data_IF_982771421638
#
_entry.id   IF_982771421638
#
_cell.length_a   1.000
_cell.length_b   1.000
_cell.length_c   1.000
_cell.angle_alpha   90.00
_cell.angle_beta   90.00
_cell.angle_gamma   90.00
#
_symmetry.space_group_name_H-M   'P 1'
#
loop_
_entity.id
_entity.type
_entity.pdbx_description
1 polymer ?
#
# COMPACT_ATOMS: atom_id res chain seq x y z
N UNK A 1 0.87 -35.78 10.73
CA UNK A 1 1.60 -36.53 8.93
C UNK A 1 0.55 -36.24 8.37
N UNK A 2 0.32 -35.28 6.77
CA UNK A 2 -0.79 -35.18 6.34
C UNK A 2 -0.35 -36.56 5.34
N UNK A 3 -2.30 -37.37 5.50
CA UNK A 3 -2.34 -38.70 5.30
C UNK A 3 -2.01 -38.96 3.78
N UNK A 4 -2.03 -39.92 3.21
CA UNK A 4 -1.81 -40.16 1.30
C UNK A 4 -2.61 -40.13 1.32
N UNK A 5 -4.20 -40.20 1.48
CA UNK A 5 -5.47 -39.57 0.99
C UNK A 5 -4.98 -37.87 1.26
N UNK A 6 -5.01 -36.98 2.17
CA UNK A 6 -4.31 -35.91 2.17
C UNK A 6 -3.73 -35.12 0.44
N UNK A 7 -2.50 -36.38 0.31
CA UNK A 7 -1.85 -35.57 -0.96
C UNK A 7 -2.70 -36.29 -1.63
N UNK A 8 -3.24 -37.42 -2.43
CA UNK A 8 -4.14 -37.81 -3.25
C UNK A 8 -5.27 -36.78 -3.54
N UNK A 9 -5.76 -36.21 -2.62
CA UNK A 9 -6.73 -34.86 -2.77
C UNK A 9 -5.67 -33.82 -2.91
N UNK A 10 -4.55 -33.39 -2.72
CA UNK A 10 -4.17 -32.55 -3.10
C UNK A 10 -3.95 -32.48 -4.49
N UNK A 11 -2.93 -33.46 -4.98
CA UNK A 11 -2.64 -33.66 -6.74
C UNK A 11 -3.63 -34.07 -7.27
N UNK A 12 -5.21 -34.55 -6.67
CA UNK A 12 -6.67 -34.54 -7.85
C UNK A 12 -6.87 -32.96 -7.75
N UNK A 13 -6.85 -32.04 -6.66
CA UNK A 13 -7.34 -30.64 -6.89
C UNK A 13 -6.31 -29.76 -7.53
N UNK A 14 -4.90 -30.10 -7.79
CA UNK A 14 -3.60 -29.45 -8.47
C UNK A 14 -4.35 -29.79 -10.02
N UNK A 15 -4.61 -30.75 -10.38
CA UNK A 15 -4.91 -32.03 -11.62
C UNK A 15 -6.38 -30.97 -12.08
N UNK A 16 -7.38 -31.05 -11.20
CA UNK A 16 -8.72 -30.39 -11.39
C UNK A 16 -8.28 -28.59 -11.75
N UNK A 17 -7.71 -28.64 -11.01
CA UNK A 17 -7.33 -26.96 -11.59
C UNK A 17 -6.73 -26.82 -12.87
N UNK A 18 -5.74 -27.75 -13.46
CA UNK A 18 -4.70 -27.66 -14.54
C UNK A 18 -6.14 -27.99 -15.57
N UNK A 19 -7.37 -28.96 -16.00
CA UNK A 19 -7.93 -29.67 -16.29
C UNK A 19 -9.04 -28.50 -16.69
N UNK A 20 -9.80 -27.75 -15.76
CA UNK A 20 -10.66 -26.53 -16.25
C UNK A 20 -10.28 -26.07 -16.84
N UNK A 21 -8.86 -25.38 -17.36
CA UNK A 21 -8.21 -24.79 -18.37
C UNK A 21 -8.03 -25.19 -19.37
N UNK A 22 -8.73 -24.99 -20.57
CA UNK A 22 -8.58 -25.25 -22.59
C UNK A 22 -6.77 -25.24 -22.24
N UNK A 23 -6.14 -26.02 -22.68
CA UNK A 23 -4.76 -25.94 -22.95
C UNK A 23 -3.78 -24.94 -22.86
N UNK A 24 -3.48 -24.71 -20.91
CA UNK A 24 -2.70 -23.69 -20.81
C UNK A 24 -1.24 -24.43 -20.84
N UNK A 25 -0.41 -23.51 -21.90
CA UNK A 25 1.19 -24.17 -21.87
C UNK A 25 1.94 -23.40 -21.19
N UNK A 26 2.15 -23.91 -19.77
CA UNK A 26 3.17 -23.23 -19.03
C UNK A 26 4.76 -22.92 -20.20
N UNK A 27 4.96 -21.43 -19.97
CA UNK A 27 6.42 -21.41 -20.64
C UNK A 27 7.54 -22.62 -19.49
N UNK A 28 8.10 -23.16 -20.72
CA UNK A 28 8.82 -24.82 -20.11
C UNK A 28 9.73 -24.14 -19.00
N UNK A 29 9.77 -24.67 -17.83
CA UNK A 29 10.91 -24.28 -16.20
C UNK A 29 11.69 -25.53 -17.13
N UNK A 30 12.87 -24.99 -17.24
CA UNK A 30 13.96 -25.26 -17.79
C UNK A 30 14.48 -26.49 -17.10
N UNK A 31 14.20 -26.92 -16.02
CA UNK A 31 14.57 -28.23 -15.51
C UNK A 31 13.72 -29.27 -15.86
N UNK A 32 12.98 -29.04 -16.73
CA UNK A 32 12.11 -30.27 -17.44
C UNK A 32 12.74 -31.08 -18.96
N UNK A 33 13.97 -29.94 -19.33
CA UNK A 33 14.34 -30.33 -20.64
C UNK A 33 16.24 -30.60 -20.39
N UNK A 34 16.17 -31.85 -20.42
CA UNK A 34 17.71 -32.43 -20.73
C UNK A 34 17.52 -32.62 -22.37
N UNK A 35 18.03 -31.81 -23.45
CA UNK A 35 18.49 -32.12 -24.40
C UNK A 35 18.73 -30.90 -25.43
N UNK A 36 19.94 -30.89 -26.08
CA UNK A 36 20.54 -30.07 -26.58
C UNK A 36 19.70 -29.49 -27.95
N UNK A 37 18.93 -28.72 -28.70
CA UNK A 37 18.34 -28.46 -29.97
C UNK A 37 19.15 -26.91 -30.36
N UNK A 38 19.27 -26.67 -31.57
CA UNK A 38 20.15 -25.87 -32.23
C UNK A 38 19.66 -24.22 -32.31
N UNK A 39 20.70 -23.58 -32.60
CA UNK A 39 21.09 -21.89 -32.93
C UNK A 39 20.01 -21.50 -33.92
N UNK A 40 18.69 -20.10 -33.65
CA UNK A 40 18.34 -19.99 -35.19
C UNK A 40 18.86 -18.84 -35.51
N UNK A 41 18.97 -18.33 -36.54
CA UNK A 41 20.07 -17.61 -37.68
C UNK A 41 19.18 -16.77 -37.73
N UNK A 42 19.68 -15.10 -37.46
CA UNK A 42 19.02 -13.64 -37.32
C UNK A 42 19.11 -13.28 -38.89
N UNK A 43 17.92 -12.63 -39.35
CA UNK A 43 18.36 -11.54 -40.41
C UNK A 43 17.22 -10.34 -40.22
N UNK A 44 17.33 -9.54 -40.66
CA UNK A 44 16.33 -8.32 -39.83
C UNK A 44 15.68 -7.92 -40.92
N UNK A 45 14.33 -7.07 -41.13
CA UNK A 45 13.46 -6.00 -41.97
C UNK A 45 13.15 -5.48 -41.11
N UNK A 46 13.10 -3.84 -41.19
CA UNK A 46 12.29 -3.10 -40.36
C UNK A 46 10.90 -2.46 -41.50
N UNK A 47 10.30 -2.60 -40.82
CA UNK A 47 9.40 -0.88 -40.97
C UNK A 47 8.77 -0.45 -40.06
N UNK A 48 8.48 1.15 -40.64
CA UNK A 48 8.02 1.92 -39.28
C UNK A 48 6.40 1.94 -39.80
N UNK A 49 5.73 2.75 -38.35
CA UNK A 49 4.37 3.31 -38.25
C UNK A 49 4.32 4.22 -36.98
N UNK A 50 4.40 5.28 -37.38
CA UNK A 50 4.31 6.50 -36.66
C UNK A 50 2.75 6.45 -35.69
N UNK A 51 2.74 7.32 -34.39
CA UNK A 51 1.92 7.98 -34.18
C UNK A 51 0.60 7.40 -33.22
N UNK A 52 0.89 7.82 -31.49
CA UNK A 52 0.37 8.93 -30.91
C UNK A 52 -1.67 7.99 -30.79
N UNK A 53 -1.42 7.44 -29.51
CA UNK A 53 -2.78 7.67 -28.77
C UNK A 53 -2.71 7.55 -26.81
N UNK A 54 -3.31 8.11 -26.62
CA UNK A 54 -2.98 8.38 -25.35
C UNK A 54 -4.13 8.06 -24.36
N UNK A 55 -4.36 6.60 -23.98
CA UNK A 55 -5.33 5.97 -23.73
C UNK A 55 -5.02 5.63 -22.02
N UNK A 56 -5.56 6.78 -21.11
CA UNK A 56 -5.34 6.91 -19.80
C UNK A 56 -6.04 5.60 -19.04
N UNK A 57 -4.46 5.30 -18.61
CA UNK A 57 -4.57 4.08 -17.61
C UNK A 57 -5.75 3.37 -16.39
N UNK A 58 -6.06 4.75 -16.07
CA UNK A 58 -6.71 4.53 -14.03
C UNK A 58 -8.22 4.95 -14.29
N UNK A 59 -8.87 4.36 -15.08
CA UNK A 59 -10.38 4.51 -15.27
C UNK A 59 -10.85 3.15 -15.91
N UNK A 60 -11.89 3.25 -14.13
CA UNK A 60 -12.52 1.80 -13.90
C UNK A 60 -13.92 1.28 -14.44
N UNK A 61 -14.27 1.58 -15.21
CA UNK A 61 -15.39 1.27 -15.81
C UNK A 61 -16.10 0.44 -15.90
N UNK A 62 -16.47 -0.81 -14.67
CA UNK A 62 -17.39 -1.71 -14.56
C UNK A 62 -16.70 -2.62 -15.05
N UNK A 63 -15.46 -3.08 -15.36
CA UNK A 63 -14.54 -4.25 -16.03
C UNK A 63 -14.67 -5.57 -14.98
N UNK A 64 -14.55 -6.18 -14.55
CA UNK A 64 -14.22 -7.18 -14.08
C UNK A 64 -12.75 -7.73 -15.19
N UNK A 65 -11.35 -7.32 -14.93
CA UNK A 65 -10.31 -7.81 -16.36
C UNK A 65 -9.83 -9.15 -15.89
N UNK A 66 -9.76 -9.86 -17.03
CA UNK A 66 -9.74 -11.43 -17.10
C UNK A 66 -8.14 -11.49 -16.20
N UNK A 67 -8.64 -12.84 -15.51
CA UNK A 67 -6.86 -13.30 -15.21
C UNK A 67 -5.95 -12.88 -16.17
N UNK A 68 -5.26 -12.27 -15.00
CA UNK A 68 -3.69 -11.69 -15.62
C UNK A 68 -2.52 -12.89 -15.48
N UNK A 69 -2.42 -13.33 -16.25
CA UNK A 69 -0.32 -14.08 -16.76
C UNK A 69 -0.10 -12.80 -16.85
N UNK A 70 1.60 -12.57 -16.23
CA UNK A 70 2.38 -11.58 -16.55
C UNK A 70 2.75 -11.94 -17.78
N UNK A 71 2.65 -11.70 -18.96
CA UNK A 71 3.74 -12.03 -19.98
C UNK A 71 5.46 -11.83 -19.78
N UNK A 72 6.20 -12.71 -19.42
CA UNK A 72 7.40 -12.69 -19.13
C UNK A 72 8.14 -12.52 -20.14
N UNK A 73 9.03 -11.47 -20.48
CA UNK A 73 9.91 -11.47 -22.15
C UNK A 73 10.48 -12.79 -22.15
N UNK A 74 11.23 -13.52 -20.87
CA UNK A 74 12.01 -14.56 -20.81
C UNK A 74 11.98 -15.46 -19.34
N UNK A 75 12.36 -16.60 -19.03
CA UNK A 75 12.28 -17.18 -17.87
C UNK A 75 13.83 -17.93 -18.03
N UNK A 76 14.69 -17.88 -17.18
CA UNK A 76 16.17 -18.58 -17.39
C UNK A 76 16.25 -19.18 -16.36
N UNK A 77 17.07 -20.73 -16.23
CA UNK A 77 16.94 -20.83 -14.98
C UNK A 77 18.79 -21.26 -14.99
N UNK A 78 19.59 -21.28 -13.88
CA UNK A 78 20.81 -21.45 -12.85
C UNK A 78 20.57 -21.89 -12.24
N UNK A 79 21.45 -23.82 -13.05
CA UNK A 79 21.73 -24.71 -11.66
C UNK A 79 23.22 -24.18 -10.62
N UNK A 80 22.94 -24.44 -9.70
CA UNK A 80 23.99 -24.57 -8.62
C UNK A 80 24.11 -26.00 -8.13
N UNK A 81 25.07 -26.21 -7.57
CA UNK A 81 25.56 -27.82 -6.99
C UNK A 81 24.11 -28.02 -5.53
N UNK A 82 23.65 -26.49 -4.82
CA UNK A 82 22.28 -27.43 -4.06
C UNK A 82 21.47 -26.19 -3.82
N UNK A 83 21.56 -25.42 -4.66
CA UNK A 83 20.84 -24.46 -5.12
C UNK A 83 20.43 -24.05 -6.59
N UNK A 84 18.96 -23.22 -6.67
CA UNK A 84 19.31 -22.52 -7.99
C UNK A 84 18.81 -21.34 -8.02
N UNK A 85 18.56 -21.00 -9.29
CA UNK A 85 18.34 -19.24 -9.43
C UNK A 85 17.47 -19.26 -10.71
N UNK A 86 16.22 -18.79 -10.43
CA UNK A 86 15.15 -18.69 -11.34
C UNK A 86 14.72 -17.42 -11.66
N UNK A 87 15.79 -16.86 -13.04
CA UNK A 87 15.47 -15.27 -13.29
C UNK A 87 14.24 -15.45 -14.49
N UNK A 88 13.05 -14.73 -13.55
CA UNK A 88 11.68 -14.40 -15.15
C UNK A 88 12.24 -12.60 -15.15
N UNK A 89 12.21 -12.23 -16.47
CA UNK A 89 11.93 -11.02 -16.98
C UNK A 89 10.79 -10.60 -17.45
N UNK A 90 10.16 -9.42 -16.93
CA UNK A 90 8.46 -8.47 -17.50
C UNK A 90 9.18 -7.47 -18.17
N UNK A 91 8.67 -7.00 -19.31
CA UNK A 91 8.81 -5.96 -19.82
C UNK A 91 8.37 -4.70 -18.82
N UNK A 92 8.89 -3.57 -19.04
CA UNK A 92 8.38 -2.28 -18.16
C UNK A 92 6.99 -2.05 -19.15
N UNK A 93 5.46 -2.00 -18.32
CA UNK A 93 4.05 -1.81 -18.91
C UNK A 93 3.62 -3.53 -19.27
N UNK A 94 4.69 -4.69 -19.34
CA UNK A 94 3.60 -5.89 -19.10
C UNK A 94 2.24 -5.89 -18.62
N UNK A 95 2.22 -5.59 -17.16
CA UNK A 95 0.97 -4.89 -16.78
C UNK A 95 1.03 -2.91 -16.74
N UNK A 96 -0.37 -2.28 -16.86
CA UNK A 96 -0.31 -1.26 -16.70
C UNK A 96 -0.04 -0.50 -15.71
N UNK A 97 0.02 -0.87 -14.10
CA UNK A 97 0.66 -1.09 -13.21
C UNK A 97 1.93 -1.17 -12.78
N UNK A 98 2.88 -2.53 -13.85
CA UNK A 98 4.40 -2.55 -13.80
C UNK A 98 5.09 -2.04 -14.15
N UNK A 99 5.47 -0.42 -13.42
CA UNK A 99 6.23 0.59 -13.74
C UNK A 99 7.10 1.17 -12.55
N UNK A 100 7.98 1.36 -12.70
CA UNK A 100 8.54 1.98 -11.98
C UNK A 100 8.32 3.29 -11.19
N UNK A 101 8.04 3.22 -9.51
CA UNK A 101 7.67 4.75 -9.08
C UNK A 101 7.98 5.90 -9.95
N UNK A 102 7.00 6.43 -10.13
CA UNK A 102 7.42 8.08 -10.67
C UNK A 102 8.41 8.96 -9.91
N UNK A 103 9.17 9.94 -10.26
CA UNK A 103 10.44 10.24 -9.28
C UNK A 103 10.14 11.17 -8.31
N UNK A 104 8.17 11.58 -9.23
CA UNK A 104 7.50 12.53 -8.41
C UNK A 104 6.70 11.82 -6.95
N UNK A 105 6.84 10.74 -7.19
CA UNK A 105 6.60 9.50 -6.13
C UNK A 105 6.99 9.78 -4.65
N UNK A 106 8.45 10.34 -4.56
CA UNK A 106 9.75 10.42 -3.63
C UNK A 106 9.06 10.87 -2.01
N UNK A 107 8.76 12.29 -2.20
CA UNK A 107 8.27 12.48 -1.15
C UNK A 107 6.98 12.13 -0.17
N UNK A 108 6.43 11.33 -1.58
CA UNK A 108 5.30 10.56 -0.29
C UNK A 108 6.10 8.86 0.23
N UNK A 109 6.90 8.70 -0.74
CA UNK A 109 7.55 7.71 0.42
C UNK A 109 8.35 7.39 1.51
N UNK A 110 8.95 8.94 1.23
CA UNK A 110 9.64 9.49 2.85
C UNK A 110 8.67 9.90 3.65
N UNK A 111 7.57 10.23 3.23
CA UNK A 111 6.22 10.20 4.75
C UNK A 111 6.44 9.03 5.52
N UNK A 112 6.64 7.73 4.36
CA UNK A 112 6.59 6.00 5.12
C UNK A 112 7.79 6.06 6.03
N UNK A 113 9.35 6.11 5.13
CA UNK A 113 10.26 5.68 5.41
C UNK A 113 11.19 6.97 5.40
N UNK A 114 11.85 7.98 6.31
CA UNK A 114 12.63 9.09 6.22
C UNK A 114 13.69 8.82 5.86
N UNK A 115 14.43 7.76 5.99
CA UNK A 115 15.69 7.05 5.61
C UNK A 115 15.89 6.77 4.30
N UNK A 116 14.91 6.89 3.15
CA UNK A 116 14.89 6.56 1.79
C UNK A 116 15.27 7.61 1.30
N UNK A 117 16.27 7.68 0.18
CA UNK A 117 17.28 8.81 -0.23
C UNK A 117 16.84 8.88 -1.67
N UNK A 118 16.63 7.98 -2.40
CA UNK A 118 15.75 7.25 -3.99
C UNK A 118 14.74 6.48 -3.72
N UNK A 119 14.37 6.49 -5.32
CA UNK A 119 13.71 5.77 -5.76
C UNK A 119 14.30 4.51 -6.73
N UNK A 120 16.10 4.62 -6.87
CA UNK A 120 16.64 3.42 -7.54
C UNK A 120 17.16 2.52 -6.86
N UNK A 121 17.56 1.50 -7.39
CA UNK A 121 17.82 0.49 -6.59
C UNK A 121 17.46 -0.57 -5.22
N UNK A 122 15.70 -0.48 -5.57
CA UNK A 122 14.83 -1.21 -4.22
C UNK A 122 15.02 -2.45 -4.89
N UNK A 123 15.14 -3.32 -3.35
CA UNK A 123 14.97 -4.65 -3.72
C UNK A 123 13.45 -5.21 -3.34
N UNK A 124 12.33 -6.36 -4.30
CA UNK A 124 11.59 -6.35 -3.75
C UNK A 124 11.51 -7.87 -3.32
N UNK A 125 10.88 -8.22 -2.47
CA UNK A 125 11.41 -9.20 -1.43
C UNK A 125 10.32 -10.46 -1.06
N UNK A 126 10.34 -11.29 -1.04
CA UNK A 126 9.11 -12.09 -0.10
C UNK A 126 10.18 -13.50 -0.54
N UNK A 127 9.27 -14.53 0.70
CA UNK A 127 10.03 -15.46 1.29
C UNK A 127 8.54 -16.77 1.31
N UNK A 128 9.09 -17.92 0.90
CA UNK A 128 8.44 -19.01 1.10
C UNK A 128 9.10 -20.11 2.35
N UNK A 129 8.21 -20.52 3.38
CA UNK A 129 9.09 -21.00 4.25
C UNK A 129 8.66 -22.63 4.30
N UNK A 130 9.23 -23.22 5.46
CA UNK A 130 8.78 -24.84 5.63
C UNK A 130 7.17 -24.86 6.54
N UNK A 131 7.15 -24.01 7.08
CA UNK A 131 5.98 -23.50 8.01
C UNK A 131 5.93 -24.11 9.50
N UNK A 132 7.49 -24.52 9.53
CA UNK A 132 7.95 -24.79 11.23
C UNK A 132 8.17 -23.71 11.89
N UNK A 133 8.15 -23.82 13.23
CA UNK A 133 8.24 -23.05 14.25
C UNK A 133 9.96 -22.68 14.63
N UNK A 134 9.96 -21.44 14.75
CA UNK A 134 11.04 -20.68 15.07
C UNK A 134 12.49 -21.15 14.21
N UNK A 135 13.49 -21.70 14.93
CA UNK A 135 14.71 -22.28 14.37
C UNK A 135 14.65 -23.69 13.31
N UNK A 136 13.58 -23.97 13.16
CA UNK A 136 13.49 -25.05 12.27
C UNK A 136 13.17 -24.42 11.26
N UNK A 137 12.33 -23.46 10.78
CA UNK A 137 11.95 -22.41 9.94
C UNK A 137 12.95 -22.53 9.01
N UNK A 138 12.44 -22.86 7.66
CA UNK A 138 13.60 -22.59 6.75
C UNK A 138 13.11 -22.33 5.52
N UNK A 139 13.83 -21.08 5.03
CA UNK A 139 13.33 -19.95 3.66
C UNK A 139 13.53 -21.19 2.64
N UNK A 140 13.01 -22.02 1.92
CA UNK A 140 13.43 -23.06 0.73
C UNK A 140 13.24 -22.17 -0.50
N UNK A 141 12.40 -20.94 -0.85
CA UNK A 141 12.36 -20.38 -1.95
C UNK A 141 12.27 -18.58 -1.38
N UNK A 142 13.25 -17.90 -1.96
CA UNK A 142 13.43 -16.44 -1.73
C UNK A 142 13.33 -16.01 -3.12
N UNK A 143 12.38 -14.82 -3.31
CA UNK A 143 11.99 -13.79 -4.32
C UNK A 143 12.85 -12.71 -4.01
N UNK A 144 13.26 -12.40 -5.42
CA UNK A 144 14.00 -11.23 -5.17
C UNK A 144 13.93 -10.16 -6.35
N UNK A 145 12.98 -8.75 -6.56
CA UNK A 145 12.43 -8.23 -7.91
C UNK A 145 13.52 -6.77 -7.11
N UNK A 146 13.43 -6.56 -8.85
CA UNK A 146 14.38 -5.61 -9.54
C UNK A 146 14.42 -4.75 -10.33
N UNK A 147 14.36 -3.49 -10.67
CA UNK A 147 14.12 -2.67 -11.83
C UNK A 147 15.68 -3.13 -12.75
N UNK A 148 15.84 -3.01 -13.88
CA UNK A 148 16.61 -3.16 -14.98
C UNK A 148 16.55 -2.41 -16.55
N UNK A 149 17.59 -2.60 -16.82
CA UNK A 149 17.19 -1.82 -18.51
C UNK A 149 16.27 -2.27 -19.38
N UNK A 150 15.91 -3.44 -18.93
CA UNK A 150 15.24 -4.57 -19.89
C UNK A 150 14.27 -4.44 -19.25
N UNK A 151 13.81 -4.26 -17.69
CA UNK A 151 12.45 -4.31 -17.18
C UNK A 151 12.31 -4.57 -15.81
N UNK A 152 11.57 -5.64 -15.52
CA UNK A 152 11.61 -5.76 -14.04
C UNK A 152 11.55 -7.77 -13.88
N UNK A 153 13.01 -7.58 -13.36
CA UNK A 153 13.90 -9.02 -13.26
C UNK A 153 13.35 -9.96 -11.71
N UNK A 154 12.57 -10.66 -11.69
CA UNK A 154 12.65 -11.53 -10.30
C UNK A 154 13.65 -12.69 -10.32
N UNK A 155 14.32 -12.82 -9.47
CA UNK A 155 15.21 -14.10 -9.23
C UNK A 155 14.60 -14.80 -8.27
N UNK A 156 14.44 -16.20 -8.13
CA UNK A 156 14.15 -16.75 -7.03
C UNK A 156 15.15 -17.91 -6.68
N UNK A 157 15.69 -17.98 -5.86
CA UNK A 157 16.81 -18.49 -5.58
C UNK A 157 15.64 -19.54 -4.64
N UNK A 158 15.87 -20.74 -4.79
CA UNK A 158 15.00 -22.10 -4.73
C UNK A 158 16.24 -22.96 -3.91
N UNK A 159 16.04 -23.73 -2.75
CA UNK A 159 16.85 -24.55 -1.93
C UNK A 159 16.15 -25.99 -3.01
N UNK A 160 17.16 -26.38 -2.99
CA UNK A 160 16.99 -28.15 -3.86
C UNK A 160 17.48 -28.72 -3.09
N UNK A 161 18.30 -28.44 -1.92
CA UNK A 161 19.19 -29.33 -0.75
C UNK A 161 19.45 -28.69 0.50
N UNK A 162 18.96 -29.15 1.60
CA UNK A 162 18.98 -28.45 2.99
C UNK A 162 20.99 -27.80 3.03
N UNK A 163 21.59 -28.69 2.39
CA UNK A 163 23.15 -28.59 2.42
C UNK A 163 23.74 -27.11 1.49
N UNK A 164 22.42 -26.81 0.62
CA UNK A 164 23.10 -25.50 0.05
C UNK A 164 22.64 -24.09 0.31
N UNK A 165 21.92 -24.03 1.81
CA UNK A 165 21.63 -23.03 2.59
C UNK A 165 22.69 -21.95 2.83
N UNK A 166 23.55 -22.17 3.12
CA UNK A 166 25.12 -21.25 3.38
C UNK A 166 24.88 -20.37 1.75
N UNK A 167 25.00 -21.71 0.82
CA UNK A 167 25.61 -21.10 -0.59
C UNK A 167 24.24 -20.27 -1.24
N UNK A 168 23.40 -20.43 -0.75
CA UNK A 168 21.89 -19.98 -1.59
C UNK A 168 22.05 -18.49 -0.93
N UNK A 169 22.55 -18.14 0.97
CA UNK A 169 22.22 -17.23 1.23
C UNK A 169 22.92 -16.23 1.07
N UNK A 170 24.71 -16.61 0.69
CA UNK A 170 26.18 -16.03 0.20
C UNK A 170 25.33 -15.42 -1.20
N UNK A 171 24.98 -16.11 -2.29
CA UNK A 171 23.92 -15.61 -3.35
C UNK A 171 23.09 -14.01 -3.27
N UNK A 172 22.08 -14.76 -2.20
CA UNK A 172 21.44 -13.49 -1.90
C UNK A 172 21.43 -11.78 -1.37
N UNK A 173 23.18 -12.16 -0.23
CA UNK A 173 23.49 -11.39 0.04
C UNK A 173 24.08 -10.48 -1.10
N UNK A 174 24.67 -11.16 -1.99
CA UNK A 174 25.28 -10.15 -3.11
C UNK A 174 24.03 -9.77 -4.02
N UNK A 175 22.74 -9.75 -4.09
CA UNK A 175 22.01 -9.56 -4.58
C UNK A 175 21.29 -8.66 -3.93
N UNK A 176 21.58 -8.53 -2.53
CA UNK A 176 21.17 -7.79 -1.56
C UNK A 176 21.89 -6.33 -1.62
N UNK A 177 23.44 -6.61 -2.04
CA UNK A 177 24.16 -5.30 -1.48
C UNK A 177 24.27 -4.47 -2.44
N UNK A 178 24.27 -3.44 -1.86
CA UNK A 178 24.19 -1.55 -2.55
C UNK A 178 23.17 -1.38 -2.89
N UNK A 179 21.84 -2.18 -2.14
CA UNK A 179 20.37 -2.03 -1.92
C UNK A 179 20.04 -0.72 -1.82
N UNK A 180 19.46 0.23 -2.32
CA UNK A 180 18.76 1.16 -1.01
C UNK A 180 17.80 1.10 -0.29
N UNK A 181 17.32 0.74 -0.98
CA UNK A 181 15.71 0.03 0.27
C UNK A 181 15.08 -1.35 -0.61
N UNK A 182 14.43 -2.42 1.00
CA UNK A 182 13.71 -3.47 0.97
C UNK A 182 12.52 -3.29 0.83
N UNK A 183 11.64 -3.42 -0.29
CA UNK A 183 9.87 -3.38 -0.46
C UNK A 183 9.75 -5.05 0.23
N UNK A 184 8.77 -5.16 1.11
CA UNK A 184 7.80 -6.29 1.62
C UNK A 184 6.98 -6.18 1.60
N UNK A 185 6.22 -6.98 1.97
CA UNK A 185 4.68 -7.01 2.56
C UNK A 185 4.67 -7.77 3.53
N UNK A 186 4.69 -7.12 5.20
CA UNK A 186 4.46 -7.52 6.37
C UNK A 186 6.15 -8.44 6.15
N UNK A 187 6.77 -8.03 6.05
CA UNK A 187 8.38 -8.68 5.73
C UNK A 187 9.46 -8.22 6.87
N UNK A 188 8.64 -7.07 7.49
CA UNK A 188 9.00 -6.48 9.08
C UNK A 188 8.76 -7.22 10.23
N UNK A 189 7.37 -7.96 10.12
CA UNK A 189 6.82 -8.88 11.02
C UNK A 189 7.50 -10.62 10.87
N UNK A 190 8.03 -10.68 9.51
CA UNK A 190 8.29 -11.89 9.11
C UNK A 190 9.60 -12.74 8.55
N UNK A 191 9.18 -11.95 7.40
CA UNK A 191 10.16 -12.44 6.06
C UNK A 191 11.84 -11.87 6.74
N UNK A 192 12.20 -10.27 7.19
CA UNK A 192 13.71 -10.57 7.64
C UNK A 192 13.98 -10.98 8.67
N UNK A 193 12.89 -10.78 10.01
CA UNK A 193 13.28 -12.47 10.99
C UNK A 193 13.35 -13.42 10.81
N UNK A 194 13.20 -14.03 9.76
CA UNK A 194 13.18 -16.05 9.18
C UNK A 194 14.41 -15.60 8.89
N UNK A 195 14.79 -14.70 7.85
CA UNK A 195 16.33 -14.59 7.31
C UNK A 195 17.34 -14.33 8.12
N UNK A 196 17.45 -12.96 8.90
CA UNK A 196 17.92 -12.79 9.71
C UNK A 196 18.81 -14.08 10.27
N UNK A 197 17.48 -15.04 11.54
CA UNK A 197 17.45 -16.37 11.89
C UNK A 197 18.83 -17.03 10.75
N UNK A 198 18.25 -17.44 9.47
CA UNK A 198 18.97 -18.35 8.50
C UNK A 198 20.62 -17.90 8.87
N UNK A 199 20.68 -16.63 8.64
CA UNK A 199 22.36 -16.07 8.39
C UNK A 199 22.49 -16.32 9.73
N UNK A 200 22.16 -15.93 11.19
CA UNK A 200 22.81 -15.80 12.20
C UNK A 200 23.37 -17.90 12.21
N UNK A 201 22.16 -18.85 12.03
CA UNK A 201 22.17 -20.48 11.88
C UNK A 201 23.45 -20.94 10.76
N UNK A 202 23.86 -20.40 9.81
CA UNK A 202 24.88 -20.58 8.94
C UNK A 202 26.32 -19.53 9.46
N UNK A 203 26.10 -19.28 10.27
CA UNK A 203 27.26 -18.45 10.95
C UNK A 203 27.88 -16.91 9.86
N UNK A 204 26.64 -16.79 9.22
CA UNK A 204 26.78 -15.79 8.36
C UNK A 204 26.61 -13.82 8.75
N UNK A 205 27.35 -13.52 8.13
CA UNK A 205 26.76 -11.85 8.21
C UNK A 205 25.53 -11.59 7.58
N UNK A 206 24.34 -11.75 8.32
CA UNK A 206 22.85 -11.04 7.47
C UNK A 206 22.83 -9.59 6.97
N UNK A 207 23.14 -9.47 5.75
CA UNK A 207 23.01 -8.03 5.11
C UNK A 207 21.68 -7.16 5.73
N UNK A 208 20.59 -7.63 5.99
CA UNK A 208 19.65 -6.84 6.59
C UNK A 208 19.53 -6.47 8.10
N UNK A 209 18.80 -5.29 8.72
CA UNK A 209 17.81 -4.42 7.80
C UNK A 209 18.63 -3.84 6.46
N UNK A 210 18.14 -3.22 5.49
CA UNK A 210 18.93 -2.06 4.53
C UNK A 210 18.49 -0.46 5.34
N UNK A 211 19.55 -0.17 4.49
CA UNK A 211 18.75 1.42 4.88
C UNK A 211 17.34 1.91 4.94
N UNK A 212 17.08 1.68 4.14
CA UNK A 212 15.32 1.81 4.12
C UNK A 212 14.48 0.81 3.85
N UNK A 213 13.61 0.33 4.96
CA UNK A 213 12.60 -0.51 4.54
C UNK A 213 10.99 -0.11 4.36
N UNK A 214 10.11 -0.19 2.94
CA UNK A 214 8.96 -0.05 3.04
C UNK A 214 8.13 -1.42 2.88
N UNK A 215 7.29 -1.41 3.98
CA UNK A 215 6.75 -2.87 4.93
C UNK A 215 5.18 -1.85 4.16
N UNK A 216 4.71 -2.85 2.88
CA UNK A 216 3.73 -2.37 2.38
C UNK A 216 2.50 -2.53 2.89
N UNK A 217 1.80 -3.75 3.90
CA UNK A 217 0.98 -3.88 4.92
C UNK A 217 0.99 -2.96 6.11
N UNK A 218 2.08 -2.22 6.50
CA UNK A 218 2.00 -1.14 7.33
C UNK A 218 1.68 0.17 6.63
N UNK A 219 1.52 0.62 5.52
CA UNK A 219 1.08 1.66 4.40
C UNK A 219 -0.26 1.24 4.15
N UNK A 220 -0.70 0.12 3.51
CA UNK A 220 -2.31 -0.64 3.54
C UNK A 220 -3.36 -0.32 4.11
N UNK A 221 -2.92 -0.22 5.69
CA UNK A 221 -3.65 -0.42 6.71
C UNK A 221 -3.41 1.49 7.33
N UNK A 222 -2.43 2.16 6.98
CA UNK A 222 -2.28 3.44 6.63
C UNK A 222 -3.20 4.25 6.03
N UNK A 223 -3.35 4.21 4.83
CA UNK A 223 -4.22 4.38 3.66
C UNK A 223 -5.65 4.07 4.02
N UNK A 224 -6.33 2.86 4.30
CA UNK A 224 -7.46 2.90 4.73
C UNK A 224 -7.78 1.85 6.37
N UNK A 225 -9.55 2.29 6.05
CA UNK A 225 -9.59 1.26 7.86
C UNK A 225 -9.39 -0.10 8.01
N UNK A 226 -9.20 -0.51 9.03
CA UNK A 226 -8.61 -2.14 9.10
C UNK A 226 -9.34 -3.09 8.81
N UNK A 227 -10.81 -2.71 8.90
CA UNK A 227 -11.67 -3.99 8.04
C UNK A 227 -11.85 -3.70 6.35
N UNK A 228 -11.39 -2.79 5.83
CA UNK A 228 -12.13 -2.57 4.56
C UNK A 228 -10.82 -2.95 3.68
N UNK A 229 -9.75 -2.68 4.56
CA UNK A 229 -8.10 -2.77 3.69
C UNK A 229 -7.51 -3.96 3.14
N UNK A 230 -8.00 -5.05 3.95
CA UNK A 230 -7.36 -6.41 3.32
C UNK A 230 -6.09 -6.67 4.02
N UNK A 231 -6.47 -8.13 4.94
CA UNK A 231 -5.72 -8.74 5.30
C UNK A 231 -4.46 -9.47 4.53
N UNK A 232 -4.25 -9.35 3.24
CA UNK A 232 -3.20 -9.94 2.70
C UNK A 232 -2.60 -8.82 1.21
N UNK A 233 -1.66 -9.45 1.02
CA UNK A 233 -1.20 -8.69 -0.37
C UNK A 233 -2.20 -8.84 -1.57
N UNK A 234 -2.51 -10.26 -2.12
CA UNK A 234 -3.57 -10.24 -2.55
C UNK A 234 -5.20 -9.42 -2.97
N UNK A 235 -5.39 -9.26 -1.68
CA UNK A 235 -7.02 -7.80 -1.63
C UNK A 235 -6.21 -6.59 -1.43
N UNK A 236 -5.13 -6.27 -1.33
CA UNK A 236 -4.52 -5.04 -1.32
C UNK A 236 -4.56 -4.78 -2.58
N UNK A 237 -3.66 -5.77 -3.44
CA UNK A 237 -3.52 -5.35 -5.24
C UNK A 237 -5.01 -5.41 -6.31
N UNK A 238 -5.96 -6.59 -5.55
CA UNK A 238 -7.47 -6.40 -6.07
C UNK A 238 -8.25 -5.22 -5.93
N UNK A 239 -7.68 -3.99 -4.94
CA UNK A 239 -8.21 -2.81 -4.33
C UNK A 239 -7.70 -1.94 -4.75
N UNK A 240 -6.59 -1.92 -5.16
CA UNK A 240 -5.42 -0.69 -5.83
C UNK A 240 -5.03 -1.03 -7.05
N UNK A 241 -5.18 -2.08 -7.74
CA UNK A 241 -4.94 -2.12 -9.20
C UNK A 241 -6.14 -2.18 -9.54
N UNK A 242 -7.04 -3.16 -9.42
CA UNK A 242 -8.15 -3.96 -9.71
C UNK A 242 -8.15 -5.41 -10.10
N UNK A 243 -6.93 -6.02 -10.22
CA UNK A 243 -6.30 -7.18 -10.51
C UNK A 243 -6.54 -8.08 -9.79
N UNK A 244 -7.39 -9.39 -10.60
CA UNK A 244 -7.56 -10.42 -9.23
C UNK A 244 -6.80 -11.89 -10.03
N UNK A 245 -5.89 -12.33 -9.50
CA UNK A 245 -5.46 -13.06 -9.39
C UNK A 245 -5.94 -14.49 -9.51
N UNK A 246 -6.32 -15.52 -10.21
CA UNK A 246 -7.25 -16.77 -10.55
C UNK A 246 -5.75 -18.05 -11.09
N UNK A 247 -6.50 -18.75 -10.06
CA UNK A 247 -5.53 -20.54 -9.89
C UNK A 247 -4.64 -20.30 -9.17
N UNK A 248 -4.68 -19.10 -7.85
CA UNK A 248 -3.29 -19.18 -6.83
C UNK A 248 -3.61 -20.27 -5.61
N UNK A 249 -2.56 -20.74 -5.83
CA UNK A 249 -2.72 -22.04 -4.33
C UNK A 249 -2.65 -20.84 -2.84
N UNK A 250 -3.18 -21.43 -1.59
CA UNK A 250 -3.66 -21.00 -0.82
C UNK A 250 -1.89 -21.16 -0.34
N UNK A 251 -1.60 -20.56 1.09
CA UNK A 251 -0.55 -20.05 1.25
C UNK A 251 -0.43 -21.15 2.22
N UNK A 252 -1.41 -21.44 2.93
CA UNK A 252 -1.65 -22.65 4.08
C UNK A 252 -0.69 -23.74 3.18
N UNK A 253 -0.95 -24.23 2.52
CA UNK A 253 -0.67 -25.36 1.64
C UNK A 253 0.98 -25.18 0.84
N UNK A 254 1.35 -24.35 0.91
CA UNK A 254 2.68 -24.48 0.64
C UNK A 254 3.85 -25.41 1.54
N UNK A 255 3.69 -25.27 2.99
CA UNK A 255 4.38 -26.08 3.37
C UNK A 255 4.56 -27.90 3.21
N UNK A 256 2.75 -27.85 3.09
CA UNK A 256 2.71 -29.51 2.46
C UNK A 256 3.37 -29.74 1.16
N UNK A 257 3.16 -28.87 0.26
CA UNK A 257 4.07 -29.34 -0.95
C UNK A 257 5.55 -29.21 -0.90
N UNK A 258 5.97 -28.40 -0.05
CA UNK A 258 7.44 -28.51 -0.40
C UNK A 258 8.10 -29.97 0.84
N UNK A 259 7.27 -30.37 1.27
CA UNK A 259 7.29 -31.47 2.51
C UNK A 259 7.22 -32.80 1.29
N UNK A 260 6.37 -32.81 0.26
CA UNK A 260 5.64 -33.68 -1.02
C UNK A 260 7.21 -33.85 -1.48
N UNK A 261 7.62 -32.66 -1.75
CA UNK A 261 8.87 -32.50 -2.74
C UNK A 261 10.12 -33.06 -2.08
N UNK A 262 10.47 -32.62 -0.96
CA UNK A 262 11.31 -33.59 0.03
C UNK A 262 11.30 -34.84 -0.08
N UNK A 263 10.70 -35.59 0.12
CA UNK A 263 10.28 -36.90 -0.01
C UNK A 263 10.53 -37.29 -1.08
N UNK A 264 10.05 -36.79 -2.67
CA UNK A 264 9.44 -37.77 -3.60
C UNK A 264 10.48 -36.93 -4.72
N UNK A 265 11.79 -36.28 -4.47
CA UNK A 265 12.61 -35.17 -5.24
C UNK A 265 11.83 -34.89 -6.29
N UNK A 266 10.39 -34.57 -7.10
CA UNK A 266 9.92 -34.08 -7.90
C UNK A 266 9.12 -33.38 -7.54
N UNK A 267 10.56 -31.80 -8.53
CA UNK A 267 10.25 -30.25 -8.42
C UNK A 267 9.09 -29.96 -9.29
N UNK A 268 8.38 -30.55 -9.84
CA UNK A 268 7.10 -30.13 -10.43
C UNK A 268 5.99 -29.95 -9.57
N UNK A 269 5.99 -30.76 -8.10
CA UNK A 269 4.92 -30.11 -7.25
C UNK A 269 4.82 -28.57 -6.77
N UNK A 270 6.20 -28.27 -7.09
CA UNK A 270 6.36 -26.77 -6.69
C UNK A 270 6.52 -25.62 -7.22
N UNK A 271 5.47 -26.17 -8.66
CA UNK A 271 5.34 -25.00 -10.01
C UNK A 271 4.31 -24.01 -9.36
N UNK A 272 3.38 -24.43 -8.62
CA UNK A 272 2.14 -23.67 -8.38
C UNK A 272 2.95 -22.64 -7.18
N UNK A 273 4.01 -22.65 -6.40
CA UNK A 273 4.33 -22.41 -5.19
C UNK A 273 5.57 -21.04 -5.86
N UNK A 274 6.63 -21.98 -6.93
CA UNK A 274 7.15 -20.97 -7.75
C UNK A 274 6.42 -19.60 -8.19
N UNK A 275 5.35 -20.03 -8.96
CA UNK A 275 4.11 -19.29 -9.63
C UNK A 275 3.99 -18.23 -8.72
N UNK A 276 3.30 -18.60 -7.45
CA UNK A 276 2.78 -18.06 -6.23
C UNK A 276 4.05 -16.44 -6.12
N UNK A 277 5.41 -16.96 -5.59
CA UNK A 277 5.96 -16.14 -4.90
C UNK A 277 6.49 -15.41 -6.40
N UNK A 278 6.84 -15.17 -6.99
CA UNK A 278 7.41 -14.73 -8.24
C UNK A 278 6.13 -13.47 -8.36
N UNK A 279 4.51 -14.12 -8.55
CA UNK A 279 3.84 -13.03 -8.86
C UNK A 279 3.69 -12.25 -7.62
N UNK A 280 3.88 -12.39 -6.16
CA UNK A 280 3.57 -11.49 -5.20
C UNK A 280 4.83 -10.65 -5.34
N UNK A 281 6.04 -11.13 -5.66
CA UNK A 281 6.99 -10.22 -5.71
C UNK A 281 6.36 -9.10 -6.83
N UNK A 282 6.08 -9.49 -8.05
CA UNK A 282 5.86 -8.78 -9.25
C UNK A 282 4.45 -7.74 -8.32
N UNK A 283 3.71 -8.14 -7.66
CA UNK A 283 2.20 -7.63 -7.62
C UNK A 283 2.96 -6.59 -6.27
N UNK A 284 3.86 -6.24 -5.75
CA UNK A 284 4.77 -5.38 -4.94
C UNK A 284 5.03 -4.38 -5.71
N UNK A 285 5.97 -4.77 -6.49
CA UNK A 285 6.06 -3.44 -7.71
C UNK A 285 5.07 -2.76 -8.10
N UNK A 286 4.39 -3.15 -8.84
CA UNK A 286 2.56 -2.88 -9.20
C UNK A 286 2.01 -1.73 -8.06
N UNK A 287 1.83 -2.35 -7.03
CA UNK A 287 1.52 -1.47 -5.90
C UNK A 287 2.71 -0.25 -5.51
N UNK A 288 3.40 -0.39 -5.44
CA UNK A 288 4.95 0.55 -5.55
C UNK A 288 4.40 1.63 -6.37
N UNK A 289 4.15 1.63 -7.68
CA UNK A 289 3.68 2.19 -8.59
C UNK A 289 2.79 3.16 -8.19
N UNK A 290 1.33 2.36 -7.50
CA UNK A 290 0.01 3.03 -7.02
C UNK A 290 0.39 3.19 -5.92
N UNK A 291 1.52 3.17 -5.30
CA UNK A 291 0.94 4.02 -3.41
C UNK A 291 1.86 4.88 -4.23
N UNK A 292 2.68 5.41 -4.89
CA UNK A 292 3.46 6.67 -5.09
C UNK A 292 2.28 7.40 -5.98
N UNK A 293 1.49 7.14 -6.73
CA UNK A 293 0.57 8.06 -7.06
C UNK A 293 -0.78 8.54 -6.27
N UNK A 294 -0.94 7.57 -5.03
CA UNK A 294 -2.12 7.81 -4.05
C UNK A 294 -1.08 8.45 -2.80
N UNK A 295 -0.24 8.67 -2.34
CA UNK A 295 0.79 9.22 -1.46
C UNK A 295 1.36 10.54 -2.08
N UNK A 296 1.05 11.04 -3.54
CA UNK A 296 1.39 12.31 -4.00
C UNK A 296 -0.06 12.94 -4.68
N UNK A 297 -1.14 12.15 -4.35
CA UNK A 297 -1.98 12.78 -4.92
C UNK A 297 -2.14 13.11 -6.54
N UNK A 298 -1.53 12.45 -7.03
CA UNK A 298 -1.37 12.82 -8.63
C UNK A 298 -2.71 12.33 -9.37
N UNK A 299 -2.61 12.95 -10.13
CA UNK A 299 -3.70 12.94 -11.27
C UNK A 299 -4.70 12.22 -11.33
N UNK A 300 -3.86 10.22 -11.68
CA UNK A 300 -4.12 9.00 -11.65
C UNK A 300 -4.80 8.44 -9.97
N UNK A 301 -4.45 9.20 -9.43
CA UNK A 301 -5.09 8.51 -7.89
C UNK A 301 -6.12 8.36 -7.76
N UNK A 302 -6.74 7.33 -7.96
CA UNK A 302 -8.34 6.37 -7.41
C UNK A 302 -8.87 6.75 -6.41
N UNK A 303 -8.82 6.07 -5.19
CA UNK A 303 -8.82 6.20 -4.07
C UNK A 303 -9.35 6.94 -2.73
N UNK A 304 -10.71 7.57 -2.97
CA UNK A 304 -10.41 8.98 -1.96
C UNK A 304 -10.29 8.30 -0.42
N UNK A 305 -10.83 7.22 -0.14
CA UNK A 305 -10.40 6.86 1.26
C UNK A 305 -8.80 5.88 1.76
N UNK A 306 -8.09 6.25 0.30
CA UNK A 306 -6.90 5.68 0.31
C UNK A 306 -5.87 6.81 0.60
N UNK A 307 -6.56 8.07 -0.17
CA UNK A 307 -6.29 9.37 -0.38
C UNK A 307 -6.26 9.97 1.12
N UNK A 308 -7.53 10.18 1.57
CA UNK A 308 -7.75 10.67 3.17
C UNK A 308 -6.87 10.05 4.52
N UNK A 309 -6.02 8.76 3.82
CA UNK A 309 -5.52 7.87 4.67
C UNK A 309 -3.92 8.75 4.19
N UNK A 310 -3.80 8.79 2.96
CA UNK A 310 -2.51 9.31 3.00
C UNK A 310 -1.81 11.05 3.32
N UNK A 311 -3.23 11.61 3.49
CA UNK A 311 -3.74 13.30 3.94
C UNK A 311 -3.18 13.09 5.77
N UNK A 312 -3.45 11.78 5.95
CA UNK A 312 -3.43 11.63 7.84
C UNK A 312 -2.03 11.11 7.91
N UNK A 313 -1.26 10.78 7.12
CA UNK A 313 0.31 9.99 7.36
C UNK A 313 0.34 11.57 6.87
N UNK A 314 0.49 12.08 5.82
CA UNK A 314 1.18 13.27 5.81
C UNK A 314 1.01 14.55 6.87
N UNK A 315 0.20 14.38 7.49
CA UNK A 315 -0.29 15.82 8.48
C UNK A 315 0.60 15.37 9.90
N UNK A 316 0.25 13.54 10.02
CA UNK A 316 1.42 13.63 11.01
C UNK A 316 3.14 13.62 11.11
N UNK A 317 3.03 13.22 9.56
CA UNK A 317 4.73 13.44 9.36
C UNK A 317 5.04 15.27 8.80
N UNK A 318 3.82 16.13 9.32
CA UNK A 318 3.81 17.53 9.08
C UNK A 318 4.52 17.79 7.40
N UNK A 319 4.13 17.51 7.17
CA UNK A 319 3.77 17.61 5.42
C UNK A 319 2.70 18.24 4.65
N UNK A 320 2.88 19.40 5.58
CA UNK A 320 1.09 20.18 5.72
C UNK A 320 0.34 20.17 3.35
N UNK A 321 1.48 20.73 2.92
CA UNK A 321 1.29 20.57 1.48
C UNK A 321 0.71 19.29 1.14
N UNK A 322 1.31 18.15 1.24
CA UNK A 322 0.95 17.04 0.73
C UNK A 322 -0.34 16.83 1.52
N UNK A 323 -0.35 16.63 2.46
CA UNK A 323 -1.50 16.37 4.00
C UNK A 323 -3.08 17.15 2.79
N UNK A 324 -2.75 18.84 2.55
CA UNK A 324 -3.95 19.19 2.05
C UNK A 324 -4.08 18.77 0.30
N UNK A 325 -2.96 18.03 -0.12
CA UNK A 325 -3.34 17.93 -1.40
C UNK A 325 -4.25 17.14 -1.63
N UNK A 326 -3.58 16.07 -1.09
CA UNK A 326 -4.38 14.30 -0.92
C UNK A 326 -6.20 14.47 0.05
N UNK A 327 -5.82 15.75 0.72
CA UNK A 327 -7.42 15.45 1.30
C UNK A 327 -8.97 16.50 0.39
N UNK A 328 -7.68 17.07 -0.56
CA UNK A 328 -8.86 17.87 -1.48
C UNK A 328 -9.06 17.07 -2.42
N UNK A 329 -8.33 16.70 -3.20
CA UNK A 329 -8.35 15.49 -4.17
C UNK A 329 -9.46 14.36 -3.63
N UNK A 330 -9.27 13.77 -2.34
CA UNK A 330 -9.87 12.79 -2.18
C UNK A 330 -11.84 13.30 -1.76
N UNK A 331 -11.77 14.69 -1.91
CA UNK A 331 -12.84 15.57 -1.81
C UNK A 331 -14.13 15.62 -3.53
N UNK A 332 -12.89 15.97 -4.23
CA UNK A 332 -13.30 15.76 -5.42
C UNK A 332 -14.39 14.65 -6.01
N UNK A 333 -13.92 13.65 -6.12
CA UNK A 333 -14.06 12.01 -6.20
C UNK A 333 -13.59 12.04 -7.96
N UNK A 334 -12.58 11.10 -7.64
CA UNK A 334 -12.10 10.31 -8.53
C UNK A 334 -14.01 9.73 -9.72
N UNK A 335 -14.34 9.65 -10.45
CA UNK A 335 -15.32 9.43 -11.32
C UNK A 335 -15.78 8.02 -11.21
N UNK A 336 -14.18 7.01 -11.32
CA UNK A 336 -14.78 5.96 -10.86
C UNK A 336 -14.55 4.92 -9.65
N UNK A 337 -14.63 5.89 -8.40
CA UNK A 337 -14.37 5.81 -7.11
C UNK A 337 -15.52 6.33 -5.93
N UNK A 338 -16.37 7.00 -6.91
CA UNK A 338 -17.10 7.86 -6.36
C UNK A 338 -16.75 8.59 -5.49
N UNK A 339 -17.91 9.32 -4.23
CA UNK A 339 -17.21 10.16 -3.47
C UNK A 339 -17.78 9.64 -2.15
N UNK A 340 -16.48 9.97 -1.20
CA UNK A 340 -16.65 9.50 0.29
C UNK A 340 -18.14 10.38 0.65
N UNK A 341 -19.02 9.37 1.22
CA UNK A 341 -19.87 10.03 2.26
C UNK A 341 -19.97 9.39 3.82
N UNK A 342 -20.56 9.95 4.42
CA UNK A 342 -20.92 9.66 5.83
C UNK A 342 -20.11 10.09 6.90
N UNK A 343 -19.43 9.16 7.59
CA UNK A 343 -18.21 9.16 8.37
C UNK A 343 -16.63 8.71 8.02
N UNK A 344 -16.53 8.85 6.53
CA UNK A 344 -15.81 8.72 5.91
C UNK A 344 -15.25 10.23 5.54
N UNK A 345 -16.37 10.90 5.30
CA UNK A 345 -16.29 12.09 4.34
C UNK A 345 -16.19 13.19 5.67
N UNK A 346 -16.90 13.15 7.19
CA UNK A 346 -16.82 13.33 8.02
C UNK A 346 -15.06 13.23 8.71
N UNK A 347 -14.34 12.37 8.32
CA UNK A 347 -13.13 12.08 8.69
C UNK A 347 -12.31 12.68 7.95
N UNK A 348 -12.20 13.01 6.67
CA UNK A 348 -11.62 13.90 5.40
C UNK A 348 -11.58 15.31 6.13
N UNK A 349 -13.05 16.10 6.26
CA UNK A 349 -13.04 17.45 6.71
C UNK A 349 -12.54 18.14 7.78
N UNK A 350 -12.46 16.89 8.97
CA UNK A 350 -11.59 17.31 10.11
C UNK A 350 -10.48 17.15 10.17
N UNK A 351 -9.98 16.26 9.13
CA UNK A 351 -8.29 16.88 8.63
C UNK A 351 -8.11 17.94 7.61
N UNK A 352 -8.71 17.57 7.08
CA UNK A 352 -8.29 19.02 6.09
C UNK A 352 -8.22 20.31 7.09
N UNK A 353 -9.87 20.54 7.94
CA UNK A 353 -9.62 21.40 9.13
C UNK A 353 -8.11 21.37 9.71
N UNK A 354 -8.20 21.01 9.80
CA UNK A 354 -6.62 20.94 10.51
C UNK A 354 -5.87 20.91 9.90
N UNK A 355 -5.57 20.48 8.51
CA UNK A 355 -4.07 21.15 7.94
C UNK A 355 -4.61 22.59 7.52
N UNK A 356 -5.02 23.29 7.19
CA UNK A 356 -5.93 24.37 6.51
C UNK A 356 -5.25 25.52 7.78
N UNK A 357 -6.32 25.14 8.97
CA UNK A 357 -5.46 25.93 9.91
C UNK A 357 -3.87 26.10 10.74
N UNK A 358 -3.34 24.87 10.21
CA UNK A 358 -2.05 25.11 10.35
C UNK A 358 -1.25 25.74 9.84
N UNK A 359 -1.84 25.83 8.75
CA UNK A 359 -1.15 26.78 7.34
C UNK A 359 -1.39 28.25 7.36
N UNK A 360 -2.47 28.64 8.57
CA UNK A 360 -3.41 29.74 8.94
C UNK A 360 -3.98 30.09 7.39
N UNK A 361 -5.08 29.00 7.06
CA UNK A 361 -5.61 29.17 6.33
C UNK A 361 -7.10 28.97 6.72
N UNK A 362 -7.77 30.73 7.49
CA UNK A 362 -8.84 29.85 8.28
C UNK A 362 -9.89 30.13 7.81
N UNK A 363 -10.25 30.84 6.38
CA UNK A 363 -11.23 30.66 5.57
C UNK A 363 -11.71 29.13 5.02
N UNK A 364 -10.44 28.18 4.79
CA UNK A 364 -10.33 27.12 3.82
C UNK A 364 -10.85 26.31 4.96
N UNK A 365 -10.17 26.72 6.00
CA UNK A 365 -10.82 26.08 7.95
C UNK A 365 -12.44 25.88 8.21
N UNK A 366 -12.84 27.05 8.10
CA UNK A 366 -14.30 27.07 8.23
C UNK A 366 -15.09 26.71 7.07
N UNK A 367 -14.72 26.92 5.85
CA UNK A 367 -15.75 26.10 4.69
C UNK A 367 -15.71 24.54 5.07
N UNK A 368 -14.71 23.99 5.09
CA UNK A 368 -14.35 22.33 5.16
C UNK A 368 -15.33 21.98 6.71
N UNK A 369 -15.45 22.97 7.86
CA UNK A 369 -15.98 22.53 8.95
C UNK A 369 -17.31 23.03 9.11
N UNK A 370 -17.97 24.16 8.10
CA UNK A 370 -19.23 24.33 7.84
C UNK A 370 -20.21 23.38 7.30
N UNK A 371 -19.20 23.04 5.91
CA UNK A 371 -19.71 21.24 5.31
C UNK A 371 -19.92 20.28 5.95
N UNK A 372 -19.35 19.95 7.33
CA UNK A 372 -19.11 19.06 8.05
C UNK A 372 -20.03 19.07 9.04
N UNK A 373 -20.61 20.16 9.58
CA UNK A 373 -21.77 20.19 10.38
C UNK A 373 -22.93 20.70 9.92
N UNK A 374 -22.68 20.41 8.49
CA UNK A 374 -24.09 20.93 8.15
C UNK A 374 -24.16 19.35 6.69
N UNK A 375 -23.76 18.55 6.43
CA UNK A 375 -24.08 17.44 5.86
C UNK A 375 -23.29 16.21 6.42
N UNK A 376 -22.45 15.72 7.35
CA UNK A 376 -21.86 14.77 7.89
C UNK A 376 -22.38 14.42 9.14
N UNK A 377 -21.78 13.17 9.61
CA UNK A 377 -22.30 13.04 11.19
C UNK A 377 -21.09 13.73 12.54
N UNK A 378 -21.63 14.89 12.41
CA UNK A 378 -20.79 16.09 13.03
C UNK A 378 -21.05 15.86 14.45
N UNK A 379 -19.48 16.34 15.26
CA UNK A 379 -19.40 15.63 16.40
C UNK A 379 -19.51 17.10 17.31
N UNK A 380 -19.64 17.14 18.46
CA UNK A 380 -19.43 18.67 19.30
C UNK A 380 -18.28 19.25 19.12
N UNK A 381 -16.99 18.36 19.08
CA UNK A 381 -15.88 18.69 18.78
C UNK A 381 -15.83 19.66 17.80
N UNK A 382 -16.48 19.33 16.28
CA UNK A 382 -16.32 20.01 15.44
C UNK A 382 -16.72 21.46 15.42
N UNK A 383 -18.08 21.72 15.55
CA UNK A 383 -18.79 22.57 16.35
C UNK A 383 -17.73 23.61 17.27
N UNK A 384 -16.98 23.30 18.53
CA UNK A 384 -15.97 23.35 19.13
C UNK A 384 -14.74 24.29 18.16
N UNK A 385 -14.35 23.09 16.95
CA UNK A 385 -13.46 23.93 16.43
C UNK A 385 -13.99 24.53 15.45
N UNK A 386 -14.83 24.65 14.79
CA UNK A 386 -15.35 25.86 13.88
C UNK A 386 -15.56 27.39 14.59
N UNK A 387 -16.23 27.09 15.96
CA UNK A 387 -16.29 28.54 16.86
C UNK A 387 -15.06 28.71 17.31
N UNK A 388 -13.55 27.83 17.29
CA UNK A 388 -12.41 28.49 17.22
C UNK A 388 -12.00 29.34 16.00
N UNK A 389 -12.09 28.37 14.98
CA UNK A 389 -11.61 29.18 13.56
C UNK A 389 -12.69 30.57 13.53
N UNK A 390 -13.96 30.92 13.38
CA UNK A 390 -13.91 32.03 13.42
C UNK A 390 -13.79 33.12 15.13
N UNK A 391 -13.33 32.30 15.82
CA UNK A 391 -12.62 33.62 17.03
C UNK A 391 -11.33 33.83 16.63
N UNK A 392 -10.65 33.15 15.84
CA UNK A 392 -9.01 33.52 15.89
C UNK A 392 -8.81 33.77 14.34
N UNK A 393 -9.58 33.34 13.38
CA UNK A 393 -9.29 34.19 12.01
C UNK A 393 -9.77 35.29 11.81
N UNK A 394 -11.26 35.44 11.52
CA UNK A 394 -11.55 36.66 11.15
C UNK A 394 -12.24 37.77 12.40
N UNK A 395 -11.86 36.94 13.72
CA UNK A 395 -12.02 37.44 14.94
C UNK A 395 -13.84 37.84 15.28
N UNK A 396 -14.83 36.71 14.60
CA UNK A 396 -16.36 37.46 14.79
C UNK A 396 -16.42 36.40 15.41
N UNK A 397 -16.78 37.23 16.80
CA UNK A 397 -16.83 36.44 18.18
C UNK A 397 -18.55 35.87 18.03
N UNK A 398 -19.63 36.78 17.23
CA UNK A 398 -20.71 36.41 16.42
C UNK A 398 -21.09 35.30 16.20
N UNK A 399 -20.57 34.93 14.83
CA UNK A 399 -20.27 33.23 14.41
C UNK A 399 -19.87 32.75 15.49
N UNK A 400 -18.88 32.52 16.44
CA UNK A 400 -18.26 32.00 17.28
C UNK A 400 -19.44 31.35 18.16
N UNK A 401 -19.91 32.40 18.73
CA UNK A 401 -20.95 32.09 19.79
C UNK A 401 -22.44 31.08 18.96
N UNK A 402 -22.89 31.93 17.97
CA UNK A 402 -24.30 31.14 17.11
C UNK A 402 -23.77 29.99 17.00
N UNK A 403 -22.34 29.41 16.22
CA UNK A 403 -21.86 28.07 16.26
C UNK A 403 -21.92 26.56 17.27
N UNK A 404 -21.81 27.67 18.79
CA UNK A 404 -22.17 26.49 19.91
C UNK A 404 -23.51 26.95 20.43
N UNK A 405 -23.86 27.88 19.97
CA UNK A 405 -25.28 28.11 20.45
C UNK A 405 -26.01 26.63 19.49
N UNK A 406 -25.99 26.76 18.41
CA UNK A 406 -26.26 25.44 17.40
C UNK A 406 -25.83 24.16 17.86
N UNK A 407 -24.69 24.01 18.15
CA UNK A 407 -24.16 22.88 19.00
C UNK A 407 -25.06 22.14 20.24
N UNK A 408 -25.02 23.24 21.41
CA UNK A 408 -26.28 22.93 22.23
C UNK A 408 -27.23 22.50 22.18
N UNK A 409 -28.00 23.23 21.34
CA UNK A 409 -29.68 23.38 21.09
C UNK A 409 -29.87 21.27 20.61
N UNK A 410 -28.91 20.54 20.19
CA UNK A 410 -28.52 19.88 19.83
C UNK A 410 -28.86 18.37 20.88
N UNK A 411 -28.23 19.62 22.23
CA UNK A 411 -28.59 18.29 23.32
C UNK A 411 -30.43 18.88 23.86
N UNK A 412 -30.75 20.02 23.47
CA UNK A 412 -32.31 20.40 24.40
C UNK A 412 -33.47 19.32 23.60
N UNK A 413 -33.37 18.57 24.31
CA UNK A 413 -34.75 17.17 24.99
C UNK A 413 -33.77 15.78 24.42
N UNK A 414 -32.65 15.62 24.41
CA UNK A 414 -31.75 14.26 24.99
C UNK A 414 -31.78 14.24 26.45
N UNK A 415 -31.73 13.07 27.04
CA UNK A 415 -31.56 12.64 28.20
C UNK A 415 -29.99 12.92 28.64
N UNK A 416 -29.35 13.23 27.50
CA UNK A 416 -27.65 12.86 27.74
C UNK A 416 -27.36 14.07 28.36
N UNK A 417 -26.54 14.16 29.55
CA UNK A 417 -25.48 15.40 30.16
C UNK A 417 -24.84 16.63 28.79
N UNK A 418 -25.09 17.62 28.72
CA UNK A 418 -24.56 18.10 27.45
C UNK A 418 -23.17 18.54 28.25
N UNK A 419 -22.30 18.04 26.94
CA UNK A 419 -20.41 18.36 27.15
C UNK A 419 -19.96 19.45 27.68
N UNK A 420 -18.96 19.46 28.74
CA UNK A 420 -18.54 20.02 29.93
C UNK A 420 -18.09 21.09 28.81
N UNK A 421 -17.84 21.27 27.64
CA UNK A 421 -16.80 21.38 26.59
C UNK A 421 -17.46 22.66 26.19
N UNK A 422 -18.83 22.42 25.76
CA UNK A 422 -19.40 23.49 25.12
C UNK A 422 -19.63 24.43 25.83
N UNK A 423 -20.04 24.04 27.11
CA UNK A 423 -20.37 24.94 28.12
C UNK A 423 -19.22 25.98 28.98
N UNK A 424 -18.04 25.97 28.81
CA UNK A 424 -17.28 26.03 29.24
C UNK A 424 -16.61 27.30 27.65
N UNK A 425 -16.97 27.03 26.09
CA UNK A 425 -16.85 27.60 25.64
C UNK A 425 -17.29 28.92 25.35
N UNK A 426 -18.94 28.37 25.85
CA UNK A 426 -20.40 29.49 25.51
C UNK A 426 -19.52 30.24 26.74
N UNK A 427 -19.62 30.44 28.14
CA UNK A 427 -19.14 31.02 28.94
C UNK A 427 -17.89 32.03 28.46
N UNK A 428 -16.83 31.50 27.87
CA UNK A 428 -15.66 32.11 27.81
C UNK A 428 -16.21 33.28 26.50
N UNK A 429 -16.35 32.94 25.37
CA UNK A 429 -17.21 33.62 24.54
C UNK A 429 -17.87 34.79 25.14
N UNK A 430 -19.04 34.35 25.80
CA UNK A 430 -19.78 36.04 26.84
C UNK A 430 -18.74 36.95 27.10
N UNK A 431 -17.96 36.47 27.85
CA UNK A 431 -16.79 37.42 28.39
C UNK A 431 -16.00 38.10 27.47
N UNK A 432 -15.96 37.25 26.32
CA UNK A 432 -14.81 38.08 25.32
C UNK A 432 -16.16 39.89 24.67
N UNK A 433 -17.10 38.76 24.52
CA UNK A 433 -17.78 39.77 23.70
C UNK A 433 -18.00 40.82 24.81
N UNK A 434 -18.55 40.54 26.09
CA UNK A 434 -18.71 41.81 27.31
C UNK A 434 -18.08 42.30 27.06
N UNK A 435 -16.35 41.97 27.40
CA UNK A 435 -15.23 42.99 27.03
C UNK A 435 -15.27 43.96 26.22
N UNK A 436 -15.05 43.19 24.84
CA UNK A 436 -15.51 43.64 23.06
C UNK A 436 -16.27 45.37 23.47
N UNK A 437 -17.62 44.98 23.92
CA UNK A 437 -18.52 45.89 23.91
C UNK A 437 -18.23 46.94 25.06
N UNK A 438 -17.33 46.63 26.19
CA UNK A 438 -17.48 47.72 27.29
C UNK A 438 -15.92 48.56 26.39
N UNK A 439 -14.99 47.93 25.80
CA UNK A 439 -13.61 48.77 24.95
C UNK A 439 -14.18 49.74 23.88
N UNK A 440 -15.90 49.16 23.04
CA UNK A 440 -16.62 49.83 22.12
C UNK A 440 -16.68 51.02 22.59
N UNK A 441 -17.40 51.32 23.68
CA UNK A 441 -18.37 52.24 24.15
C UNK A 441 -17.66 53.56 24.34
N UNK A 442 -17.93 54.62 23.40
CA UNK A 442 -16.82 56.10 23.92
C UNK A 442 -17.15 56.50 25.39
N UNK A 443 -15.90 57.20 25.81
CA UNK A 443 -15.77 57.52 26.77
C UNK A 443 -16.91 58.89 26.95
N UNK A 444 -18.10 58.65 27.77
CA UNK A 444 -18.97 59.82 27.87
C UNK A 444 -20.44 59.85 27.62
N UNK A 445 -20.90 58.91 28.36
CA UNK A 445 -22.15 58.47 28.56
C UNK A 445 -22.21 58.28 30.53
N UNK A 446 -21.64 58.87 31.20
CA UNK A 446 -22.27 59.24 32.78
C UNK A 446 -22.88 59.68 33.04
N UNK A 447 -24.30 58.75 33.03
CA UNK A 447 -25.74 59.38 34.05
C UNK A 447 -24.95 60.96 34.76
N UNK A 448 -26.10 62.23 33.98
CA UNK A 448 -25.98 63.25 34.77
C UNK A 448 -27.79 62.98 35.06
N UNK A 449 -28.14 62.01 36.00
CA UNK A 449 -29.35 62.46 36.18
C UNK A 449 -30.25 63.36 36.87
N UNK A 450 -30.74 63.83 36.67
CA UNK A 450 -31.87 65.04 37.05
C UNK A 450 -31.57 65.90 38.15
#
# INVERSE_FOLDING_TARGET
MPDKEVIERLRRMIRGLEAKKGAWSPDPVPFLSSSPSPRPTYSPDLESGSARDGSNPISRASHVFPARDYPSLRTESRQEQDYSVITTVYAEGASPELLPPSPSSLPGFRALEPSLDSLDGWAYLDIETTGLMGAATVAFLVGVGRWTAEGFSVDQYFLTSRQGEESMLAALSEALTGRSALVTFNGKAFDVPVLQSRYVMNGMRCPLPLKAHLDFLSLTRTLGRRASYGQSLKEAVRRFTGVVREGDIPGSMIPALYFIYEREGDPSVLLPVMKHNRLDVVDMACLAWVFGHILTASAEAGDPEALTGAGKLHLRRRNLELARRCLETAGRGASDWGRVTGDGEALRLRLLARVLRRQQDWQGAIEALETLVSSAPAKDEDYLSLARCYELGPRDLSKAMETVDRALARHDGATDEIPEGLLKRKRRLERAVARRHRLTKPPGEENIGP
#
